data_IF_048688558055
#
_entry.id   IF_048688558055
#
_cell.length_a   1.000
_cell.length_b   1.000
_cell.length_c   1.000
_cell.angle_alpha   90.00
_cell.angle_beta   90.00
_cell.angle_gamma   90.00
#
_symmetry.space_group_name_H-M   'P 1'
#
loop_
_entity.id
_entity.type
_entity.pdbx_description
1 polymer ?
#
# COMPACT_ATOMS: atom_id res chain seq x y z
N UNK A 1 -22.09 17.32 -5.75
CA UNK A 1 -21.88 16.72 -4.48
C UNK A 1 -20.30 16.68 -4.38
N UNK A 2 -19.87 17.64 -2.91
CA UNK A 2 -18.53 17.53 -2.89
C UNK A 2 -17.99 16.12 -2.54
N UNK A 3 -17.13 15.49 -3.28
CA UNK A 3 -16.25 14.53 -2.36
C UNK A 3 -15.16 15.13 -1.35
N UNK A 4 -15.57 14.51 -0.36
CA UNK A 4 -14.94 15.04 1.15
C UNK A 4 -14.27 14.43 1.06
N UNK A 5 -12.61 14.91 1.12
CA UNK A 5 -11.06 14.37 0.94
C UNK A 5 -10.48 14.34 2.28
N UNK A 6 -10.70 13.41 3.57
CA UNK A 6 -10.40 13.21 4.40
C UNK A 6 -9.08 13.19 4.02
N UNK A 7 -8.16 13.99 4.88
CA UNK A 7 -6.39 13.49 5.18
C UNK A 7 -6.52 13.03 6.22
N UNK A 8 -5.85 12.11 6.97
CA UNK A 8 -5.29 11.62 8.09
C UNK A 8 -3.55 10.77 7.92
N UNK A 9 -3.02 11.04 9.15
CA UNK A 9 -1.60 10.85 9.10
C UNK A 9 -2.10 9.88 10.09
N UNK A 10 -1.43 8.42 9.92
CA UNK A 10 -1.71 7.52 10.62
C UNK A 10 -0.26 6.26 10.40
N UNK A 11 -0.49 5.32 10.86
CA UNK A 11 0.41 3.95 10.92
C UNK A 11 0.06 3.27 9.98
N UNK A 12 0.34 2.56 9.43
CA UNK A 12 0.05 1.43 8.34
C UNK A 12 -0.69 0.20 8.78
N UNK A 13 -0.64 -0.09 10.04
CA UNK A 13 -1.17 -0.80 11.34
C UNK A 13 -3.03 -0.47 11.30
N UNK A 14 -2.94 0.79 11.12
CA UNK A 14 -4.35 1.45 11.49
C UNK A 14 -4.89 1.03 10.17
N UNK A 15 -4.73 0.77 9.05
CA UNK A 15 -5.66 0.58 8.01
C UNK A 15 -6.11 -0.61 7.85
N UNK A 16 -5.78 -1.78 8.89
CA UNK A 16 -6.36 -3.05 9.49
C UNK A 16 -7.92 -2.87 9.72
N UNK A 17 -8.10 -2.10 10.63
CA UNK A 17 -9.17 -1.75 11.03
C UNK A 17 -10.18 -1.03 9.60
N UNK A 18 -11.57 -2.04 10.10
CA UNK A 18 -12.49 -1.71 8.83
C UNK A 18 -12.81 -0.36 8.89
N UNK A 19 -12.56 0.43 7.79
CA UNK A 19 -13.26 1.76 7.74
C UNK A 19 -14.13 1.76 6.49
N UNK A 20 -15.75 2.52 6.22
CA UNK A 20 -16.36 2.07 5.56
C UNK A 20 -15.75 2.88 3.85
N UNK A 21 -14.44 2.75 3.80
CA UNK A 21 -13.56 3.23 2.59
C UNK A 21 -13.84 2.81 1.64
N UNK A 22 -14.59 3.00 0.31
CA UNK A 22 -15.23 2.41 -0.83
C UNK A 22 -14.56 3.75 -1.93
N UNK A 23 -14.31 2.49 -2.92
CA UNK A 23 -14.00 3.40 -4.43
C UNK A 23 -12.42 3.64 -4.32
N UNK A 24 -12.07 4.58 -3.96
CA UNK A 24 -10.30 5.25 -3.92
C UNK A 24 -10.04 5.72 -2.65
N UNK A 25 -8.61 4.96 -2.51
CA UNK A 25 -7.97 5.51 -1.89
C UNK A 25 -6.24 5.61 -1.86
N UNK A 26 -5.81 6.83 -1.31
CA UNK A 26 -4.04 7.48 -1.39
C UNK A 26 -3.65 7.18 -0.32
N UNK A 27 -2.86 6.41 -0.50
CA UNK A 27 -1.70 6.60 0.48
C UNK A 27 -0.71 7.32 0.13
N UNK A 28 0.33 8.01 0.88
CA UNK A 28 1.35 8.71 0.54
C UNK A 28 2.60 8.60 1.95
N UNK A 29 3.44 7.60 1.53
CA UNK A 29 4.81 7.17 2.40
C UNK A 29 5.32 8.25 2.42
N UNK A 30 5.34 8.54 4.21
CA UNK A 30 6.40 9.49 5.19
C UNK A 30 7.41 9.46 4.38
N UNK A 31 8.60 10.67 3.94
CA UNK A 31 10.09 10.86 4.02
C UNK A 31 10.61 9.51 4.89
N UNK A 32 10.37 10.16 6.06
CA UNK A 32 11.25 9.28 6.91
C UNK A 32 10.48 7.95 7.37
N UNK A 33 9.88 7.70 6.76
CA UNK A 33 8.94 6.13 7.45
C UNK A 33 10.18 5.06 6.89
N UNK A 34 10.81 4.35 8.66
CA UNK A 34 11.35 3.01 8.93
C UNK A 34 10.46 2.26 9.31
N UNK A 35 10.57 0.90 8.27
CA UNK A 35 10.01 -0.30 8.57
C UNK A 35 10.63 -0.87 9.22
N UNK A 36 9.98 -0.54 11.38
CA UNK A 36 10.10 -1.30 11.86
C UNK A 36 10.05 -3.20 11.23
N UNK A 37 10.98 -4.18 11.07
CA UNK A 37 10.36 -5.48 10.95
C UNK A 37 9.79 -6.09 12.12
N UNK A 38 8.67 -6.35 12.24
CA UNK A 38 8.38 -6.86 13.47
C UNK A 38 7.63 -8.35 13.13
N UNK A 39 8.54 -9.21 13.86
CA UNK A 39 8.32 -10.65 13.68
C UNK A 39 7.38 -10.84 14.16
N UNK A 40 6.19 -11.26 13.34
CA UNK A 40 4.90 -11.90 14.20
C UNK A 40 3.85 -11.31 13.74
N UNK A 41 3.82 -9.44 13.23
CA UNK A 41 2.65 -8.85 12.94
C UNK A 41 2.50 -9.27 11.16
N UNK A 42 1.62 -10.34 11.01
CA UNK A 42 1.70 -10.69 9.59
C UNK A 42 0.80 -9.31 8.86
N UNK A 43 1.81 -9.06 8.07
CA UNK A 43 0.84 -7.74 6.53
C UNK A 43 -0.57 -7.83 6.48
N UNK A 44 -0.82 -7.65 5.25
CA UNK A 44 -1.99 -7.48 4.84
C UNK A 44 -3.21 -6.63 5.26
N UNK A 45 -2.24 -5.13 5.16
CA UNK A 45 -2.96 -4.31 6.07
C UNK A 45 -4.23 -3.05 5.09
N UNK A 46 -4.38 -4.13 4.00
CA UNK A 46 -5.43 -3.91 3.11
C UNK A 46 -6.31 -4.80 3.00
N UNK A 47 -6.40 -5.96 3.27
CA UNK A 47 -6.80 -7.23 3.04
C UNK A 47 -8.69 -7.01 3.55
N UNK A 48 -8.85 -6.72 4.12
CA UNK A 48 -10.06 -6.23 4.55
C UNK A 48 -10.94 -4.90 4.26
N UNK A 49 -10.25 -4.44 2.42
CA UNK A 49 -11.19 -3.58 2.25
C UNK A 49 -11.49 -3.65 0.72
N UNK A 50 -13.05 -4.38 1.31
CA UNK A 50 -13.37 -5.38 -0.13
C UNK A 50 -14.43 -4.48 -1.01
N UNK A 51 -14.51 -3.13 -0.64
CA UNK A 51 -15.13 -2.19 -1.33
C UNK A 51 -14.42 -1.04 -1.90
N UNK A 52 -12.83 -1.03 -1.50
CA UNK A 52 -11.82 -0.02 -2.52
C UNK A 52 -11.75 -1.20 -3.85
N UNK A 53 -11.62 -0.26 -4.73
CA UNK A 53 -11.36 -0.93 -5.97
C UNK A 53 -9.95 -0.29 -6.39
N UNK A 54 -9.81 1.21 -6.42
CA UNK A 54 -8.80 1.79 -6.69
C UNK A 54 -7.88 2.18 -5.54
N UNK A 55 -6.18 1.54 -5.27
CA UNK A 55 -5.31 2.00 -4.38
C UNK A 55 -4.07 2.62 -5.77
N UNK A 56 -3.89 4.15 -4.92
CA UNK A 56 -2.97 4.73 -5.20
C UNK A 56 -1.71 4.70 -4.23
N UNK A 57 -0.53 4.34 -4.04
CA UNK A 57 0.65 4.37 -3.21
C UNK A 57 2.07 5.60 -3.62
N UNK A 58 2.02 6.66 -2.83
CA UNK A 58 2.89 7.22 -3.70
C UNK A 58 3.82 7.72 -2.51
N UNK A 59 5.40 6.87 -2.38
CA UNK A 59 6.53 7.96 -1.73
C UNK A 59 7.03 8.78 -2.46
N UNK A 60 7.55 9.58 -1.03
CA UNK A 60 8.24 10.98 -1.66
C UNK A 60 9.39 11.23 -2.87
N UNK A 61 9.43 12.37 -3.45
CA UNK A 61 10.76 12.66 -4.16
C UNK A 61 11.05 13.80 -3.86
N UNK A 62 12.69 13.98 -4.04
CA UNK A 62 13.58 15.17 -3.87
C UNK A 62 14.37 14.74 -2.74
N UNK A 63 14.48 15.64 -2.04
CA UNK A 63 15.30 15.73 -0.86
C UNK A 63 15.21 15.07 0.19
N UNK A 64 14.18 14.45 -0.15
CA UNK A 64 14.46 13.41 1.02
C UNK A 64 14.43 11.90 0.13
N UNK A 65 14.66 11.54 -1.12
CA UNK A 65 15.12 10.55 -1.26
C UNK A 65 16.39 9.97 -1.23
N UNK A 66 17.22 10.64 -0.99
CA UNK A 66 19.14 9.83 -0.29
C UNK A 66 18.44 9.36 0.64
N UNK A 67 17.57 9.54 1.97
CA UNK A 67 17.32 9.36 3.13
C UNK A 67 16.94 8.05 2.97
N UNK A 68 16.33 7.90 1.83
CA UNK A 68 14.86 6.51 1.67
C UNK A 68 16.04 4.82 1.92
N UNK A 69 15.17 4.41 2.25
CA UNK A 69 15.93 2.75 2.10
C UNK A 69 14.53 1.80 1.35
N UNK A 70 15.46 1.60 0.09
CA UNK A 70 14.88 0.65 -0.94
C UNK A 70 14.28 -0.45 0.08
N UNK A 71 14.57 -1.19 0.62
CA UNK A 71 14.46 -1.99 1.98
C UNK A 71 12.89 -1.82 2.14
N UNK A 72 12.93 -0.55 3.23
CA UNK A 72 11.70 -0.21 3.89
C UNK A 72 10.32 0.00 2.71
N UNK A 73 10.72 0.47 1.92
CA UNK A 73 9.65 0.38 0.89
C UNK A 73 9.07 -0.85 0.30
N UNK A 74 9.85 -1.62 0.06
CA UNK A 74 9.28 -3.31 -0.47
C UNK A 74 8.66 -3.64 1.21
N UNK A 75 9.30 -4.03 2.64
CA UNK A 75 8.45 -4.34 3.10
C UNK A 75 7.43 -3.61 3.41
N UNK A 76 7.33 -2.50 3.09
CA UNK A 76 5.88 -1.94 3.12
C UNK A 76 5.02 -2.18 2.11
N UNK A 77 5.42 -2.36 1.02
CA UNK A 77 4.58 -3.33 -0.24
C UNK A 77 4.37 -4.63 0.12
N UNK A 78 5.31 -5.13 0.75
CA UNK A 78 4.75 -6.83 1.25
C UNK A 78 4.00 -6.29 2.06
N UNK A 79 3.78 -5.70 3.40
CA UNK A 79 2.48 -5.41 4.15
C UNK A 79 1.05 -5.26 3.94
N UNK A 80 1.41 -4.21 2.61
CA UNK A 80 0.11 -3.65 2.13
C UNK A 80 -1.05 -4.93 2.12
N UNK A 81 -0.22 -5.55 1.22
CA UNK A 81 -1.47 -6.78 0.66
C UNK A 81 -2.60 -6.28 0.08
N UNK A 82 -3.06 -5.81 -0.71
CA UNK A 82 -4.54 -5.41 -1.30
C UNK A 82 -5.34 -6.33 -1.77
N UNK A 83 -6.71 -6.24 -1.27
CA UNK A 83 -7.79 -7.31 -1.64
C UNK A 83 -7.84 -7.47 -3.05
N UNK A 84 -8.58 -8.90 -3.22
CA UNK A 84 -8.70 -9.26 -4.57
C UNK A 84 -9.65 -8.29 -5.45
N UNK A 85 -10.72 -7.56 -4.67
CA UNK A 85 -12.13 -7.19 -5.71
C UNK A 85 -11.09 -5.50 -6.14
N UNK A 86 -9.55 -5.25 -5.89
CA UNK A 86 -9.05 -4.06 -6.23
C UNK A 86 -9.08 -4.40 -8.09
N UNK A 87 -9.04 -3.46 -8.55
CA UNK A 87 -9.70 -2.89 -10.06
C UNK A 87 -8.53 -1.96 -11.08
N UNK A 88 -7.61 -1.34 -9.97
CA UNK A 88 -6.74 -0.52 -10.43
C UNK A 88 -5.60 -0.55 -9.36
N UNK A 89 -4.34 -0.40 -9.47
CA UNK A 89 -2.98 -0.57 -8.47
C UNK A 89 -2.45 0.69 -9.01
N UNK A 90 -1.59 1.45 -8.35
CA UNK A 90 -1.13 2.64 -8.84
C UNK A 90 0.12 2.62 -7.97
N UNK A 91 1.09 2.31 -8.04
CA UNK A 91 2.47 2.41 -7.00
C UNK A 91 3.02 3.58 -8.36
N UNK A 92 3.66 4.95 -7.17
CA UNK A 92 4.42 5.43 -7.61
C UNK A 92 5.74 6.08 -6.89
N UNK A 93 7.03 6.23 -7.56
CA UNK A 93 8.36 6.59 -6.82
C UNK A 93 8.72 5.51 -5.92
N UNK A 94 8.23 4.30 -6.17
CA UNK A 94 8.62 3.25 -5.48
C UNK A 94 10.42 2.74 -5.89
N UNK A 95 10.87 2.83 -4.89
CA UNK A 95 12.99 2.39 -4.70
C UNK A 95 13.05 1.31 -4.39
N UNK A 96 11.94 0.31 -4.17
CA UNK A 96 11.92 -1.03 -3.53
C UNK A 96 12.67 -1.95 -4.93
N UNK A 97 13.63 -2.66 -5.01
CA UNK A 97 14.27 -3.61 -5.52
C UNK A 97 13.46 -5.03 -5.47
N UNK A 98 12.66 -5.31 -4.70
CA UNK A 98 11.81 -6.60 -4.35
C UNK A 98 10.41 -6.39 -4.79
N UNK A 99 9.92 -7.05 -5.64
CA UNK A 99 8.77 -7.55 -6.10
C UNK A 99 8.11 -8.29 -4.86
N UNK A 100 6.74 -7.56 -4.24
CA UNK A 100 6.13 -8.37 -3.19
C UNK A 100 5.70 -9.60 -3.26
N UNK A 101 5.78 -10.70 -2.51
CA UNK A 101 5.25 -11.85 -2.75
C UNK A 101 3.82 -12.08 -2.83
N UNK A 102 2.77 -11.41 -2.92
CA UNK A 102 1.97 -11.48 -3.43
C UNK A 102 1.83 -10.89 -4.79
N UNK A 103 2.83 -10.38 -5.97
CA UNK A 103 2.76 -10.04 -6.69
C UNK A 103 4.10 -10.83 -7.76
N UNK A 104 4.57 -11.52 -6.89
CA UNK A 104 5.57 -12.14 -7.84
C UNK A 104 4.89 -13.64 -8.22
N UNK A 105 5.64 -13.92 -9.47
CA UNK A 105 5.49 -14.71 -10.54
C UNK A 105 4.00 -15.03 -10.91
N UNK A 106 3.14 -16.09 -10.94
CA UNK A 106 1.09 -15.85 -10.63
C UNK A 106 0.75 -15.71 -9.60
N UNK A 107 1.48 -15.01 -8.54
CA UNK A 107 1.10 -14.39 -7.60
C UNK A 107 -0.23 -13.35 -8.06
N UNK A 108 -0.10 -12.35 -8.91
CA UNK A 108 -0.25 -11.36 -8.77
C UNK A 108 -1.72 -11.33 -9.73
N UNK A 109 -1.86 -12.16 -10.66
CA UNK A 109 -3.18 -12.85 -11.21
C UNK A 109 -4.12 -13.69 -10.43
N UNK A 110 -3.49 -14.17 -9.12
CA UNK A 110 -4.07 -14.92 -8.00
C UNK A 110 -4.78 -14.07 -7.04
N UNK A 111 -3.63 -12.86 -6.47
CA UNK A 111 -3.92 -11.69 -5.52
C UNK A 111 -5.09 -10.94 -5.75
N UNK A 112 -4.85 -10.38 -6.73
CA UNK A 112 -5.48 -9.31 -7.99
C UNK A 112 -6.37 -9.82 -8.88
N UNK A 113 -7.18 -10.55 -9.58
CA UNK A 113 -7.73 -10.84 -10.34
C UNK A 113 -8.56 -9.90 -11.01
N UNK A 114 -9.17 -9.34 -10.51
CA UNK A 114 -10.04 -7.95 -10.79
C UNK A 114 -9.43 -6.68 -11.59
N UNK A 115 -7.58 -7.07 -11.69
CA UNK A 115 -6.67 -5.79 -12.24
C UNK A 115 -7.39 -5.43 -13.56
N UNK A 116 -7.90 -4.37 -14.14
CA UNK A 116 -7.79 -4.17 -15.19
C UNK A 116 -6.99 -2.68 -16.09
#
# INVERSE_FOLDING_TARGET
QRKSSTKREARLEDLRVPRNLKGYLKIYISPSHKHSKRYGGGGGYLCNTEHLNTICIKWPYGEHEEERNGNDDADVLEDLRPHSNLKALKIKRYLGLRIPRWAREDGLAASLPNLV
#
